data_IF_558978721002
#
_entry.id   IF_558978721002
#
_cell.length_a   1.000
_cell.length_b   1.000
_cell.length_c   1.000
_cell.angle_alpha   90.00
_cell.angle_beta   90.00
_cell.angle_gamma   90.00
#
_symmetry.space_group_name_H-M   'P 1'
#
loop_
_entity.id
_entity.type
_entity.pdbx_description
1 polymer ?
#
# COMPACT_ATOMS: atom_id res chain seq x y z
N UNK A 1 48.69 4.44 19.29
CA UNK A 1 47.49 4.98 19.27
C UNK A 1 47.38 6.08 17.68
N UNK A 2 46.75 6.35 17.36
CA UNK A 2 46.70 7.43 15.84
C UNK A 2 45.97 8.39 16.85
N UNK A 3 46.78 9.14 17.12
CA UNK A 3 46.19 10.51 17.81
C UNK A 3 45.08 11.83 17.69
N UNK A 4 45.49 12.79 17.76
CA UNK A 4 43.95 13.86 17.80
C UNK A 4 43.55 13.47 16.70
N UNK A 5 44.55 13.27 15.56
CA UNK A 5 44.00 13.14 14.08
C UNK A 5 42.85 12.18 14.06
N UNK A 6 42.67 11.15 14.39
CA UNK A 6 41.47 9.91 14.19
C UNK A 6 40.49 10.55 15.24
N UNK A 7 40.32 11.10 16.34
CA UNK A 7 39.32 11.53 17.22
C UNK A 7 38.52 12.69 16.24
N UNK A 8 39.37 13.65 15.12
CA UNK A 8 39.00 14.36 14.35
C UNK A 8 38.10 14.11 12.86
N UNK A 9 38.88 12.94 12.78
CA UNK A 9 37.89 12.03 11.50
C UNK A 9 36.93 11.35 12.02
N UNK A 10 37.06 10.72 13.11
CA UNK A 10 35.59 9.91 13.50
C UNK A 10 34.50 10.73 13.50
N UNK A 11 34.65 11.72 14.94
CA UNK A 11 33.78 13.30 14.52
C UNK A 11 33.26 13.49 14.02
N UNK A 12 34.12 13.81 12.42
CA UNK A 12 33.21 14.35 11.19
C UNK A 12 32.71 13.42 10.44
N UNK A 13 33.15 12.23 10.47
CA UNK A 13 32.37 10.77 9.79
C UNK A 13 31.00 10.59 11.03
N UNK A 14 30.93 10.68 12.16
CA UNK A 14 29.84 10.73 12.80
C UNK A 14 28.76 11.89 12.61
N UNK A 15 29.13 12.85 12.49
CA UNK A 15 28.48 14.33 11.78
C UNK A 15 28.02 14.02 10.41
N UNK A 16 28.67 14.10 9.62
CA UNK A 16 28.33 14.12 8.36
C UNK A 16 27.63 12.93 7.36
N UNK A 17 28.28 11.72 8.00
CA UNK A 17 27.43 10.48 7.52
C UNK A 17 26.27 10.14 7.55
N UNK A 18 25.61 10.71 8.81
CA UNK A 18 24.07 10.52 9.24
C UNK A 18 23.66 11.64 7.99
N UNK A 19 24.46 12.83 8.45
CA UNK A 19 23.62 13.95 7.80
C UNK A 19 23.38 13.90 5.88
N UNK A 20 25.04 13.19 5.58
CA UNK A 20 24.78 12.95 3.53
C UNK A 20 23.44 12.10 3.44
N UNK A 21 23.32 10.62 4.30
CA UNK A 21 22.87 9.68 4.02
C UNK A 21 21.57 10.09 4.27
N UNK A 22 20.85 11.05 5.28
CA UNK A 22 19.26 11.57 5.13
C UNK A 22 19.38 12.54 4.17
N UNK A 23 20.34 13.45 3.69
CA UNK A 23 20.09 14.21 2.25
C UNK A 23 19.77 13.46 0.98
N UNK A 24 20.60 12.31 0.82
CA UNK A 24 20.16 11.34 -0.19
C UNK A 24 19.43 10.67 0.07
N UNK A 25 18.94 9.71 0.85
CA UNK A 25 17.89 9.02 0.94
C UNK A 25 16.15 9.61 1.44
N UNK A 26 16.22 11.21 1.84
CA UNK A 26 15.39 11.68 2.15
C UNK A 26 15.01 12.64 1.15
N UNK A 27 15.29 12.30 -0.01
CA UNK A 27 15.11 13.11 -1.00
C UNK A 27 13.46 12.37 -2.19
N UNK A 28 12.35 13.25 -2.35
CA UNK A 28 11.31 12.70 -2.51
C UNK A 28 11.23 12.25 -3.27
N UNK A 29 11.96 12.44 -4.92
CA UNK A 29 11.92 11.96 -6.09
C UNK A 29 12.91 10.43 -6.04
N UNK A 30 13.80 10.15 -5.05
CA UNK A 30 13.94 9.26 -4.70
C UNK A 30 13.16 8.02 -4.00
N UNK A 31 12.75 9.19 -3.01
CA UNK A 31 11.49 7.62 -2.04
C UNK A 31 10.54 7.51 -3.23
N UNK A 32 10.20 8.39 -4.53
CA UNK A 32 9.02 7.70 -5.33
C UNK A 32 9.58 6.69 -6.02
N UNK A 33 10.84 6.84 -6.88
CA UNK A 33 11.35 6.15 -7.87
C UNK A 33 12.08 4.69 -7.19
N UNK A 34 12.36 4.64 -5.78
CA UNK A 34 13.10 3.29 -5.60
C UNK A 34 11.92 2.27 -4.16
N UNK A 35 10.86 3.67 -3.36
CA UNK A 35 10.25 2.83 -2.26
C UNK A 35 8.96 2.07 -2.70
N UNK A 36 8.15 3.53 -3.89
CA UNK A 36 6.80 3.38 -3.88
C UNK A 36 6.73 2.20 -4.83
N UNK A 37 7.31 1.60 -5.90
CA UNK A 37 7.40 0.80 -7.35
C UNK A 37 7.32 -0.50 -6.46
N UNK A 38 8.18 -0.45 -5.02
CA UNK A 38 8.41 -1.85 -4.24
C UNK A 38 6.78 -1.86 -3.13
N UNK A 39 6.09 -0.81 -2.96
CA UNK A 39 5.28 -1.05 -1.86
C UNK A 39 4.01 -1.54 -3.05
N UNK A 40 3.64 -0.78 -4.04
CA UNK A 40 2.67 -1.74 -5.39
C UNK A 40 2.83 -3.24 -5.67
N UNK A 41 3.97 -3.87 -5.53
CA UNK A 41 4.67 -5.00 -5.94
C UNK A 41 3.69 -5.78 -4.59
N UNK A 42 4.31 -5.42 -2.94
CA UNK A 42 3.53 -5.59 -1.78
C UNK A 42 2.52 -6.17 -1.78
N UNK A 43 2.10 -4.63 -1.66
CA UNK A 43 0.26 -4.17 -1.21
C UNK A 43 -0.58 -4.87 -2.25
N UNK A 44 -1.61 -4.94 -2.15
CA UNK A 44 -2.79 -5.11 -3.27
C UNK A 44 -2.95 -3.69 -3.55
N UNK A 45 -3.08 -3.33 -4.78
CA UNK A 45 -3.26 -1.88 -5.42
C UNK A 45 -4.57 -1.24 -4.31
N UNK A 46 -4.77 0.26 -4.28
CA UNK A 46 -5.13 0.43 -2.84
C UNK A 46 -6.94 0.60 -3.62
N UNK A 47 -6.83 0.77 -4.55
CA UNK A 47 -8.25 0.40 -5.14
C UNK A 47 -9.19 -0.94 -4.64
N UNK A 48 -8.21 -2.06 -4.62
CA UNK A 48 -8.90 -3.56 -4.54
C UNK A 48 -8.85 -3.54 -3.14
N UNK A 49 -8.53 -2.43 -2.09
CA UNK A 49 -8.45 -2.56 -0.48
C UNK A 49 -9.87 -1.77 -0.40
N UNK A 50 -10.69 -2.67 0.33
CA UNK A 50 -12.30 -1.69 1.05
C UNK A 50 -11.53 -1.27 2.43
N UNK A 51 -10.87 0.59 1.54
CA UNK A 51 -11.14 0.64 3.11
C UNK A 51 -12.59 1.70 3.67
N UNK A 52 -13.39 2.11 3.56
CA UNK A 52 -15.11 2.24 4.18
C UNK A 52 -15.50 0.85 4.18
N UNK A 53 -15.21 0.76 5.56
CA UNK A 53 -16.20 -0.87 6.05
C UNK A 53 -17.42 0.05 7.03
N UNK A 54 -18.47 -0.67 6.67
CA UNK A 54 -19.72 -0.22 7.23
C UNK A 54 -19.79 -0.79 9.03
N UNK A 55 -19.39 0.66 10.13
CA UNK A 55 -19.08 0.16 11.34
C UNK A 55 -20.42 0.33 12.38
N UNK A 56 -21.54 0.42 11.49
CA UNK A 56 -22.65 0.48 12.32
C UNK A 56 -23.54 -0.71 12.09
N UNK A 57 -24.27 -1.24 13.09
CA UNK A 57 -25.04 -2.47 12.65
C UNK A 57 -25.76 -1.85 11.60
N UNK A 58 -27.02 -1.30 11.66
CA UNK A 58 -27.86 -0.90 10.38
C UNK A 58 -27.02 -0.37 8.73
N UNK A 59 -26.04 0.08 8.95
CA UNK A 59 -25.00 -0.28 7.87
C UNK A 59 -24.86 -1.09 7.20
N UNK A 60 -24.15 -2.24 8.08
CA UNK A 60 -23.99 -3.53 7.77
C UNK A 60 -25.03 -4.23 6.68
N UNK A 61 -26.41 -4.08 7.66
CA UNK A 61 -27.43 -4.82 7.11
C UNK A 61 -27.73 -4.64 5.89
N UNK A 62 -28.19 -3.11 5.71
CA UNK A 62 -28.25 -2.54 4.17
C UNK A 62 -27.10 -3.14 3.01
N UNK A 63 -25.58 -2.89 3.83
CA UNK A 63 -24.93 -3.72 2.34
C UNK A 63 -24.62 -5.05 2.31
N UNK A 64 -25.30 -5.79 3.19
CA UNK A 64 -25.28 -7.13 3.27
C UNK A 64 -26.82 -7.76 2.38
N UNK A 65 -27.82 -6.74 2.43
CA UNK A 65 -28.58 -7.00 1.80
C UNK A 65 -28.17 -6.57 0.06
N UNK A 66 -27.52 -5.70 -0.16
CA UNK A 66 -26.64 -4.95 -1.39
C UNK A 66 -26.03 -6.16 -1.93
N UNK A 67 -25.47 -6.82 -0.98
CA UNK A 67 -24.24 -7.76 -1.98
C UNK A 67 -25.60 -9.48 -2.12
N UNK A 68 -26.37 -9.29 -1.68
CA UNK A 68 -27.20 -10.77 -1.97
C UNK A 68 -27.93 -10.21 -3.04
N UNK A 69 -28.89 -8.88 -3.22
CA UNK A 69 -29.62 -8.51 -4.90
C UNK A 69 -28.35 -8.94 -5.92
N UNK A 70 -27.30 -8.39 -5.45
CA UNK A 70 -26.00 -8.60 -6.57
C UNK A 70 -25.65 -9.64 -7.09
N UNK A 71 -25.94 -10.82 -6.00
CA UNK A 71 -25.02 -12.35 -6.18
C UNK A 71 -26.48 -13.06 -6.72
N UNK A 72 -27.74 -12.92 -6.44
CA UNK A 72 -28.95 -13.02 -7.10
C UNK A 72 -29.39 -12.63 -8.50
N UNK A 73 -28.83 -11.42 -8.93
CA UNK A 73 -29.00 -11.00 -10.41
C UNK A 73 -27.73 -11.95 -10.86
N UNK A 74 -27.09 -11.95 -10.29
CA UNK A 74 -25.44 -12.48 -11.22
C UNK A 74 -25.74 -14.22 -11.61
N UNK A 75 -26.26 -14.42 -10.80
CA UNK A 75 -27.23 -16.15 -10.76
C UNK A 75 -27.80 -15.89 -11.84
N UNK A 76 -28.88 -15.48 -11.86
CA UNK A 76 -30.02 -15.16 -12.55
C UNK A 76 -29.25 -14.99 -14.18
N UNK A 77 -29.04 -14.04 -14.53
CA UNK A 77 -27.56 -13.76 -15.40
C UNK A 77 -27.04 -15.31 -16.13
N UNK A 78 -26.37 -15.71 -15.29
CA UNK A 78 -25.55 -17.16 -15.80
C UNK A 78 -26.45 -18.10 -15.94
N UNK A 79 -27.88 -18.19 -15.44
CA UNK A 79 -28.76 -19.27 -15.79
C UNK A 79 -29.58 -18.96 -17.37
N UNK A 80 -29.59 -17.47 -17.51
CA UNK A 80 -29.95 -17.51 -18.86
C UNK A 80 -28.94 -17.27 -19.68
N UNK A 81 -28.24 -17.22 -19.35
CA UNK A 81 -26.46 -17.18 -20.52
C UNK A 81 -26.70 -18.79 -20.72
N UNK A 82 -26.72 -19.95 -19.84
CA UNK A 82 -26.80 -20.77 -19.55
C UNK A 82 -27.39 -21.99 -20.74
N UNK A 83 -28.86 -21.76 -20.56
CA UNK A 83 -30.38 -21.78 -20.93
C UNK A 83 -30.24 -21.56 -22.12
N UNK A 84 -30.06 -20.53 -22.97
CA UNK A 84 -29.74 -20.00 -24.79
C UNK A 84 -28.53 -20.56 -25.44
N UNK A 85 -27.74 -21.59 -24.77
CA UNK A 85 -26.78 -22.44 -26.08
C UNK A 85 -27.54 -23.76 -26.08
N UNK A 86 -27.95 -23.56 -27.70
CA UNK A 86 -29.12 -24.52 -28.53
C UNK A 86 -27.52 -26.15 -28.49
#
# INVERSE_FOLDING_TARGET
>A
MAGPNLEVFKFGLYVFFPVLVFMYYGDPDWYDRNVLPYRNRIFPPEQKTVRSLPANHSSVREELERIKAEKAARRADREHAEGQVP
#
